data_IF_884619767951
#
_entry.id   IF_884619767951
#
_cell.length_a   1.000
_cell.length_b   1.000
_cell.length_c   1.000
_cell.angle_alpha   90.00
_cell.angle_beta   90.00
_cell.angle_gamma   90.00
#
_symmetry.space_group_name_H-M   'P 1'
#
loop_
_entity.id
_entity.type
_entity.pdbx_description
1 polymer ?
#
# COMPACT_ATOMS: atom_id res chain seq x y z
N UNK A 1 40.20 39.79 1.25
CA UNK A 1 39.03 39.11 1.14
C UNK A 1 39.21 37.83 1.60
N UNK A 2 38.30 37.37 2.77
CA UNK A 2 37.99 36.08 2.86
C UNK A 2 37.89 34.77 1.68
N UNK A 3 38.75 34.24 1.27
CA UNK A 3 38.47 33.06 0.70
C UNK A 3 37.36 32.25 0.59
N UNK A 4 36.33 32.14 0.81
CA UNK A 4 35.45 30.76 1.10
C UNK A 4 35.73 29.88 0.39
N UNK A 5 36.51 28.82 1.17
CA UNK A 5 36.49 27.51 0.63
C UNK A 5 35.34 27.07 1.18
N UNK A 6 35.49 25.41 0.49
CA UNK A 6 34.69 24.05 0.85
C UNK A 6 34.63 24.31 2.50
N UNK A 7 35.64 24.05 2.56
CA UNK A 7 36.47 23.64 4.21
C UNK A 7 36.12 24.60 4.80
N UNK A 8 35.56 26.18 4.66
CA UNK A 8 34.89 26.42 6.35
C UNK A 8 33.34 26.63 6.22
N UNK A 9 32.68 25.89 5.49
CA UNK A 9 31.14 25.38 5.46
C UNK A 9 31.14 24.53 6.50
N UNK A 10 29.53 25.40 7.57
CA UNK A 10 29.14 24.21 8.36
C UNK A 10 28.87 22.59 7.31
N UNK A 11 28.87 21.48 8.63
CA UNK A 11 28.64 20.44 8.06
C UNK A 11 27.64 19.87 7.36
N UNK A 12 26.52 20.67 7.98
CA UNK A 12 24.87 20.63 7.95
C UNK A 12 24.81 21.25 6.05
N UNK A 13 25.38 22.12 6.24
CA UNK A 13 25.16 22.97 4.58
C UNK A 13 26.25 21.81 3.50
N UNK A 14 27.22 21.18 4.12
CA UNK A 14 28.11 20.56 3.03
C UNK A 14 27.30 19.10 3.22
N UNK A 15 26.52 18.37 3.89
CA UNK A 15 25.66 17.30 3.70
C UNK A 15 24.13 17.59 3.08
N UNK A 16 23.96 18.53 3.24
CA UNK A 16 22.71 19.17 2.00
C UNK A 16 23.41 19.81 0.37
N UNK A 17 24.75 20.15 0.30
CA UNK A 17 25.36 19.87 -0.81
C UNK A 17 25.17 18.32 -1.75
N UNK A 18 25.74 17.84 -1.06
CA UNK A 18 26.05 16.27 -0.97
C UNK A 18 25.14 15.65 -1.30
N UNK A 19 23.65 16.16 -1.00
CA UNK A 19 22.73 15.07 -1.40
C UNK A 19 22.14 15.52 -2.19
N UNK A 20 22.59 16.85 -3.39
CA UNK A 20 21.88 16.73 -3.95
C UNK A 20 23.22 16.04 -5.21
N UNK A 21 24.37 15.74 -4.83
CA UNK A 21 25.01 14.78 -6.20
C UNK A 21 24.56 13.54 -6.44
N UNK A 22 24.76 13.51 -7.19
CA UNK A 22 24.64 11.49 -7.64
C UNK A 22 25.05 10.50 -7.09
N UNK A 23 24.93 9.13 -7.19
CA UNK A 23 25.89 8.28 -6.25
C UNK A 23 27.10 8.18 -6.77
N UNK A 24 27.67 8.43 -7.71
CA UNK A 24 29.04 8.07 -8.94
C UNK A 24 29.98 9.30 -7.53
N UNK A 25 29.40 10.73 -8.09
CA UNK A 25 30.50 11.92 -7.69
C UNK A 25 30.23 11.50 -5.68
N UNK A 26 29.49 11.21 -5.34
CA UNK A 26 29.39 11.15 -3.60
C UNK A 26 29.95 10.49 -3.01
N UNK A 27 30.03 8.94 -4.02
CA UNK A 27 31.58 8.30 -3.63
C UNK A 27 32.81 9.02 -3.94
N UNK A 28 33.02 9.30 -5.02
CA UNK A 28 34.18 10.27 -4.96
C UNK A 28 34.82 10.94 -3.63
N UNK A 29 33.68 11.62 -3.89
CA UNK A 29 33.68 13.07 -2.54
C UNK A 29 33.92 12.86 -1.19
N UNK A 30 33.43 11.09 -0.44
CA UNK A 30 33.54 10.38 0.80
C UNK A 30 34.79 10.10 0.56
N UNK A 31 35.74 9.89 -0.37
CA UNK A 31 37.02 9.91 -0.88
C UNK A 31 38.39 10.78 -0.28
N UNK A 32 37.54 11.84 -0.96
CA UNK A 32 38.75 13.45 -1.20
C UNK A 32 39.41 13.49 0.18
N UNK A 33 38.94 13.62 1.18
CA UNK A 33 39.38 14.40 2.36
C UNK A 33 38.45 13.80 3.88
N UNK A 34 39.91 13.85 4.85
CA UNK A 34 39.06 13.28 6.50
C UNK A 34 37.90 13.79 6.39
N UNK A 35 37.63 14.81 6.55
CA UNK A 35 36.51 15.97 6.57
C UNK A 35 35.31 15.54 6.27
N UNK A 36 35.54 15.55 4.49
CA UNK A 36 33.77 15.01 3.50
C UNK A 36 33.78 13.09 3.96
N UNK A 37 34.85 12.68 3.80
CA UNK A 37 34.42 11.43 4.56
C UNK A 37 33.54 11.19 6.11
N UNK A 38 34.08 12.36 6.94
CA UNK A 38 33.17 12.18 8.49
C UNK A 38 31.47 12.58 7.83
N UNK A 39 31.46 13.76 7.58
CA UNK A 39 30.16 14.05 6.68
C UNK A 39 29.11 13.33 6.33
N UNK A 40 30.03 12.67 5.21
CA UNK A 40 29.21 11.17 4.62
C UNK A 40 28.83 10.29 5.22
N UNK A 41 29.80 10.12 6.35
CA UNK A 41 29.74 8.44 7.01
C UNK A 41 28.60 8.89 8.48
N UNK A 42 28.32 10.26 8.14
CA UNK A 42 27.67 10.13 9.76
C UNK A 42 25.83 10.44 9.53
N UNK A 43 25.40 9.06 9.98
CA UNK A 43 24.06 8.56 10.33
C UNK A 43 23.14 9.81 10.14
N UNK A 44 23.48 11.33 11.62
CA UNK A 44 22.59 11.97 11.23
C UNK A 44 22.17 13.16 9.99
N UNK A 45 23.63 13.13 9.68
CA UNK A 45 23.19 14.02 8.49
C UNK A 45 22.90 13.12 7.11
N UNK A 46 23.54 12.25 6.90
CA UNK A 46 22.99 11.39 5.76
C UNK A 46 22.68 11.66 5.02
N UNK A 47 23.60 11.99 3.73
CA UNK A 47 23.82 13.12 2.59
C UNK A 47 23.44 11.93 1.49
N UNK A 48 23.31 10.51 1.74
CA UNK A 48 23.02 9.26 0.57
C UNK A 48 21.45 9.14 0.28
N UNK A 49 20.77 9.72 1.61
CA UNK A 49 19.47 9.32 1.32
C UNK A 49 18.44 9.96 0.29
N UNK A 50 18.85 11.11 -0.49
CA UNK A 50 18.11 11.65 -1.61
C UNK A 50 18.50 11.36 -2.80
N UNK A 51 20.13 11.10 -2.58
CA UNK A 51 20.17 10.32 -4.16
C UNK A 51 20.21 8.44 -4.72
N UNK A 52 19.87 8.03 -3.66
CA UNK A 52 19.73 6.55 -3.10
C UNK A 52 18.32 7.09 -3.39
N UNK A 53 17.55 7.67 -3.01
CA UNK A 53 15.97 7.39 -3.25
C UNK A 53 15.63 8.02 -4.66
N UNK A 54 16.11 8.94 -5.37
CA UNK A 54 16.30 9.42 -6.83
C UNK A 54 16.47 8.12 -7.35
N UNK A 55 17.27 7.58 -7.57
CA UNK A 55 17.74 6.30 -7.88
C UNK A 55 16.59 4.78 -8.17
N UNK A 56 16.34 4.68 -6.78
CA UNK A 56 15.44 3.64 -6.34
C UNK A 56 13.77 4.23 -7.08
N UNK A 57 13.74 5.35 -7.34
CA UNK A 57 12.28 5.94 -8.02
C UNK A 57 12.33 5.92 -9.27
N UNK A 58 13.30 6.27 -9.81
CA UNK A 58 14.00 6.52 -11.19
C UNK A 58 13.56 5.12 -12.02
N UNK A 59 13.99 4.22 -11.24
CA UNK A 59 14.07 2.65 -12.27
C UNK A 59 15.14 2.17 -12.60
N UNK A 60 16.12 3.27 -13.46
CA UNK A 60 17.84 3.34 -14.12
C UNK A 60 18.91 3.76 -12.49
N UNK A 61 19.23 2.07 -12.09
CA UNK A 61 20.14 2.37 -11.34
C UNK A 61 21.53 2.60 -11.57
N UNK A 62 22.02 3.51 -10.91
CA UNK A 62 23.47 3.93 -10.81
C UNK A 62 24.32 2.56 -10.52
N UNK A 63 25.23 2.44 -11.29
CA UNK A 63 25.94 0.83 -11.51
C UNK A 63 27.05 0.90 -10.03
N UNK A 64 26.59 2.22 -9.41
CA UNK A 64 27.36 1.93 -8.06
C UNK A 64 26.29 1.67 -7.12
N UNK A 65 25.32 1.84 -7.26
CA UNK A 65 23.87 1.53 -5.91
C UNK A 65 24.31 -0.41 -6.32
N UNK A 66 24.81 -0.71 -7.14
CA UNK A 66 24.59 -2.66 -7.02
C UNK A 66 25.39 -3.13 -5.46
N UNK A 67 26.69 -2.53 -5.32
CA UNK A 67 27.95 -2.41 -4.31
C UNK A 67 28.05 -1.81 -3.61
N UNK A 68 26.78 -0.58 -3.34
CA UNK A 68 27.03 0.23 -1.98
C UNK A 68 27.18 -0.40 -0.57
N UNK A 69 26.93 -1.81 -0.69
CA UNK A 69 26.47 -1.97 0.67
C UNK A 69 28.05 -2.72 1.56
N UNK A 70 29.07 -2.37 0.17
CA UNK A 70 30.57 -2.99 0.85
C UNK A 70 31.12 -1.41 1.23
N UNK A 71 30.52 -0.42 1.27
CA UNK A 71 31.14 0.56 1.65
C UNK A 71 30.82 0.85 3.00
N UNK A 72 31.96 0.85 3.54
CA UNK A 72 32.30 1.51 5.32
C UNK A 72 31.64 2.73 5.40
N UNK A 73 31.27 4.00 4.21
CA UNK A 73 31.05 4.87 4.46
C UNK A 73 29.46 5.78 4.22
N UNK A 74 28.95 4.19 3.96
CA UNK A 74 27.18 4.66 3.47
C UNK A 74 26.68 3.94 4.89
N UNK A 75 26.15 5.39 5.91
CA UNK A 75 25.39 4.20 7.22
C UNK A 75 24.51 3.78 6.25
N UNK A 76 24.43 1.93 7.87
CA UNK A 76 23.68 0.83 7.14
C UNK A 76 22.08 1.41 7.09
N UNK A 77 21.54 2.61 7.82
CA UNK A 77 19.90 3.18 7.72
C UNK A 77 19.68 3.15 6.31
N UNK A 78 20.38 2.90 5.55
CA UNK A 78 20.18 3.57 4.25
C UNK A 78 19.54 2.42 3.52
N UNK A 79 19.81 1.13 3.72
CA UNK A 79 19.79 0.17 3.22
C UNK A 79 18.00 -0.61 3.92
N UNK A 80 17.69 0.03 4.83
CA UNK A 80 16.52 0.12 5.39
C UNK A 80 15.68 0.37 3.75
N UNK A 81 16.14 1.60 3.83
CA UNK A 81 15.24 2.50 2.44
C UNK A 81 15.25 1.33 0.77
N UNK A 82 16.53 0.70 0.34
CA UNK A 82 16.72 0.26 -0.51
C UNK A 82 16.12 -1.09 -0.22
N UNK A 83 15.99 -1.99 0.48
CA UNK A 83 15.44 -3.17 0.85
C UNK A 83 13.82 -3.10 0.80
N UNK A 84 13.34 -1.88 1.27
CA UNK A 84 11.72 -1.38 0.88
C UNK A 84 11.29 -1.48 -0.68
N UNK A 85 12.40 -0.26 -0.99
CA UNK A 85 11.61 0.17 -2.27
C UNK A 85 12.39 -0.39 -3.41
N UNK A 86 13.63 -1.12 -3.35
CA UNK A 86 14.03 -2.10 -5.11
C UNK A 86 13.09 -2.65 -4.83
N UNK A 87 13.27 -3.45 -6.65
CA UNK A 87 12.34 -4.13 -7.22
C UNK A 87 12.69 -5.68 -6.44
N UNK A 88 12.56 -6.56 -6.81
CA UNK A 88 12.76 -7.93 -5.86
C UNK A 88 14.09 -8.43 -6.83
N UNK A 89 14.00 -8.66 -7.93
CA UNK A 89 15.16 -8.83 -9.31
C UNK A 89 16.52 -8.38 -8.82
N UNK A 90 16.39 -6.97 -8.48
CA UNK A 90 17.86 -6.22 -8.40
C UNK A 90 18.09 -6.86 -7.11
N UNK A 91 17.53 -6.67 -5.66
CA UNK A 91 17.96 -7.33 -4.47
C UNK A 91 18.42 -8.74 -4.82
N UNK A 92 17.61 -9.71 -5.54
CA UNK A 92 17.93 -10.93 -5.68
C UNK A 92 19.14 -11.52 -6.25
N UNK A 93 19.63 -10.49 -7.60
CA UNK A 93 20.59 -10.87 -8.54
C UNK A 93 21.53 -10.04 -8.29
N UNK A 94 21.02 -8.57 -8.74
CA UNK A 94 22.35 -7.64 -8.82
C UNK A 94 23.10 -6.85 -7.09
N UNK A 95 21.98 -6.61 -6.33
CA UNK A 95 22.63 -5.86 -5.12
C UNK A 95 23.53 -6.98 -4.52
N UNK A 96 24.64 -6.27 -3.82
CA UNK A 96 25.49 -6.77 -2.65
C UNK A 96 25.19 -6.27 -1.57
N UNK A 97 24.64 -7.22 -0.96
CA UNK A 97 23.15 -6.97 0.61
C UNK A 97 24.46 -6.70 2.24
N UNK A 98 24.76 -5.51 3.07
CA UNK A 98 25.57 -5.99 3.92
C UNK A 98 25.10 -6.44 5.43
N UNK A 99 25.68 -6.32 6.32
CA UNK A 99 25.51 -7.27 7.53
C UNK A 99 24.89 -6.48 8.08
N UNK A 100 23.28 -6.52 8.32
CA UNK A 100 22.18 -5.87 9.30
C UNK A 100 21.85 -6.45 10.14
N UNK A 101 21.58 -5.76 11.41
CA UNK A 101 21.16 -6.53 12.59
C UNK A 101 19.51 -7.05 11.93
N UNK A 102 19.22 -8.14 13.40
CA UNK A 102 18.04 -9.04 13.57
C UNK A 102 16.72 -8.06 12.80
N UNK A 103 17.14 -7.13 14.01
CA UNK A 103 15.86 -5.58 14.13
C UNK A 103 15.52 -4.50 12.83
N UNK A 104 16.67 -4.53 11.98
CA UNK A 104 17.14 -3.75 10.87
C UNK A 104 16.08 -4.90 9.68
N UNK A 105 16.74 -6.27 9.50
CA UNK A 105 15.77 -6.73 8.99
C UNK A 105 14.11 -6.72 8.90
N UNK A 106 13.90 -7.35 10.15
CA UNK A 106 12.39 -7.14 11.23
C UNK A 106 11.89 -5.73 10.31
N UNK A 107 12.71 -4.78 10.24
CA UNK A 107 12.03 -3.37 10.19
C UNK A 107 11.66 -3.35 8.43
N UNK A 108 12.57 -3.82 7.83
CA UNK A 108 12.69 -3.86 6.24
C UNK A 108 11.55 -4.64 6.16
N UNK A 109 11.43 -6.11 6.68
CA UNK A 109 10.06 -6.84 6.41
C UNK A 109 8.84 -6.24 6.79
N UNK A 110 8.51 -5.51 7.39
CA UNK A 110 7.56 -4.56 8.21
C UNK A 110 7.12 -3.78 7.09
N UNK A 111 8.34 -2.41 6.40
CA UNK A 111 7.71 -1.55 5.89
C UNK A 111 7.37 -2.32 4.39
N UNK A 112 8.14 -3.75 3.86
CA UNK A 112 7.94 -4.11 2.48
C UNK A 112 6.50 -4.93 2.60
N UNK A 113 6.28 -5.98 3.36
CA UNK A 113 5.26 -6.56 3.55
C UNK A 113 4.14 -6.81 3.97
N UNK A 114 3.13 -7.55 3.88
CA UNK A 114 1.84 -7.22 4.60
C UNK A 114 1.83 -8.21 5.69
N UNK A 115 1.51 -8.14 6.78
CA UNK A 115 1.91 -8.31 8.10
C UNK A 115 1.27 -9.46 8.66
N UNK A 116 0.39 -10.24 7.80
CA UNK A 116 -0.04 -11.95 7.46
C UNK A 116 0.69 -12.55 7.10
N UNK A 117 2.06 -12.10 5.98
CA UNK A 117 3.55 -12.81 5.63
C UNK A 117 4.10 -13.10 6.22
N UNK A 118 3.98 -12.49 7.48
CA UNK A 118 4.83 -13.09 8.89
C UNK A 118 4.45 -14.59 8.87
N UNK A 119 3.69 -14.89 8.43
CA UNK A 119 3.61 -16.57 8.43
C UNK A 119 4.70 -17.28 7.92
N UNK A 120 5.20 -16.84 7.31
CA UNK A 120 6.23 -17.64 6.37
C UNK A 120 7.57 -17.60 7.26
N UNK A 121 7.90 -16.32 8.02
CA UNK A 121 9.41 -16.39 8.88
C UNK A 121 8.89 -17.95 9.89
N UNK A 122 8.32 -18.79 10.57
CA UNK A 122 8.27 -19.39 11.38
C UNK A 122 9.60 -19.24 12.39
N UNK A 123 10.29 -20.05 12.82
CA UNK A 123 11.04 -20.02 13.62
C UNK A 123 12.74 -19.49 13.07
N UNK A 124 12.55 -18.88 11.56
CA UNK A 124 14.02 -18.76 11.34
C UNK A 124 14.22 -16.91 11.69
N UNK A 125 15.54 -17.09 10.95
CA UNK A 125 16.12 -15.77 11.37
C UNK A 125 14.81 -14.57 10.59
N UNK A 126 14.93 -13.45 10.72
CA UNK A 126 14.38 -12.16 9.87
C UNK A 126 15.13 -11.83 8.40
N UNK A 127 16.56 -11.91 8.41
CA UNK A 127 17.09 -12.11 7.02
C UNK A 127 16.39 -13.33 6.41
N UNK A 128 16.60 -14.69 7.06
CA UNK A 128 15.94 -16.03 6.47
C UNK A 128 14.41 -15.40 5.95
N UNK A 129 13.35 -14.38 6.93
CA UNK A 129 12.09 -14.47 6.38
C UNK A 129 12.58 -13.78 5.01
N UNK A 130 13.12 -12.73 5.05
CA UNK A 130 13.30 -11.76 4.11
C UNK A 130 13.71 -12.42 2.69
N UNK A 131 15.02 -13.14 2.96
CA UNK A 131 15.63 -13.28 1.66
C UNK A 131 16.02 -14.90 1.59
N UNK A 132 15.60 -16.04 2.61
CA UNK A 132 15.86 -16.98 2.91
C UNK A 132 16.88 -17.96 1.71
N UNK A 133 17.98 -18.41 1.89
CA UNK A 133 19.14 -19.28 1.23
C UNK A 133 19.16 -20.59 1.86
N UNK A 134 18.58 -20.86 0.88
CA UNK A 134 18.69 -22.69 1.58
C UNK A 134 20.16 -22.83 1.25
N UNK A 135 20.73 -23.86 2.55
CA UNK A 135 22.39 -24.38 2.24
C UNK A 135 23.09 -24.67 1.61
N UNK A 136 22.75 -25.23 0.31
CA UNK A 136 22.95 -25.78 -0.64
C UNK A 136 22.80 -25.33 -2.06
N UNK A 137 21.51 -24.28 -2.22
CA UNK A 137 21.08 -23.62 -3.14
C UNK A 137 20.75 -22.30 -2.88
N UNK A 138 21.45 -21.40 -2.78
CA UNK A 138 20.78 -20.04 -2.57
C UNK A 138 19.43 -19.18 -3.38
N UNK A 139 18.35 -19.10 -2.93
CA UNK A 139 17.32 -18.62 -3.09
C UNK A 139 15.99 -18.17 -2.41
N UNK A 140 16.08 -16.70 -2.13
CA UNK A 140 15.33 -15.97 -0.78
C UNK A 140 13.79 -16.09 -0.97
N UNK A 141 13.32 -16.91 0.04
CA UNK A 141 11.83 -17.02 0.73
C UNK A 141 11.14 -15.90 0.63
N UNK A 142 10.80 -14.62 0.56
CA UNK A 142 9.76 -14.44 0.59
C UNK A 142 10.14 -13.51 -0.89
N UNK A 143 11.36 -12.91 -0.83
CA UNK A 143 11.67 -11.89 -2.09
C UNK A 143 11.16 -12.83 -3.75
N UNK A 144 12.16 -13.66 -3.18
CA UNK A 144 11.79 -14.26 -4.69
C UNK A 144 10.50 -15.30 -5.02
N UNK A 145 9.73 -15.61 -3.57
CA UNK A 145 7.97 -16.12 -3.95
C UNK A 145 7.42 -15.20 -4.48
N UNK A 146 7.56 -13.46 -4.44
CA UNK A 146 7.28 -12.37 -4.70
C UNK A 146 7.66 -12.64 -6.55
N UNK A 147 8.95 -12.71 -6.36
CA UNK A 147 9.71 -12.25 -8.00
C UNK A 147 9.07 -13.37 -8.40
N UNK A 148 8.49 -15.03 -8.48
CA UNK A 148 8.87 -15.46 -9.17
C UNK A 148 7.11 -16.01 -9.26
N UNK A 149 6.29 -15.53 -8.52
CA UNK A 149 4.83 -15.65 -8.85
C UNK A 149 4.24 -13.87 -9.52
N UNK A 150 5.15 -13.11 -9.63
CA UNK A 150 4.61 -12.06 -10.44
C UNK A 150 5.22 -12.32 -11.74
N UNK A 151 5.48 -13.27 -12.17
CA UNK A 151 6.49 -13.64 -13.37
C UNK A 151 5.58 -15.24 -13.60
N UNK A 152 5.34 -16.10 -13.07
CA UNK A 152 4.73 -17.49 -13.35
C UNK A 152 3.59 -17.31 -12.26
N UNK A 153 2.63 -18.20 -13.16
CA UNK A 153 1.38 -18.69 -12.42
C UNK A 153 1.55 -19.69 -11.08
N UNK A 154 2.82 -20.09 -11.02
CA UNK A 154 2.87 -20.83 -10.03
C UNK A 154 2.26 -20.53 -8.52
N UNK A 155 1.44 -21.83 -7.85
CA UNK A 155 0.48 -21.69 -6.79
C UNK A 155 1.14 -22.56 -5.81
N UNK A 156 2.19 -23.20 -5.78
CA UNK A 156 3.13 -24.15 -4.95
C UNK A 156 3.07 -24.05 -3.56
N UNK A 157 3.56 -22.61 -3.59
CA UNK A 157 3.95 -21.91 -2.76
C UNK A 157 2.34 -21.45 -1.45
N UNK A 158 1.24 -21.58 -1.93
CA UNK A 158 -0.10 -21.03 -1.45
C UNK A 158 -0.92 -21.94 -2.69
N UNK A 159 -1.61 -22.93 -1.43
CA UNK A 159 -2.72 -23.18 -1.70
C UNK A 159 -3.97 -22.51 -2.24
N UNK A 160 -4.16 -21.84 -1.27
CA UNK A 160 -5.51 -21.26 -0.71
C UNK A 160 -5.23 -19.28 -0.53
N UNK A 161 -5.73 -18.74 -1.64
CA UNK A 161 -5.92 -17.28 -1.56
C UNK A 161 -7.08 -16.66 -0.82
N UNK A 162 -6.58 -16.48 0.55
CA UNK A 162 -7.83 -15.64 0.98
C UNK A 162 -7.89 -13.93 0.78
N UNK A 163 -9.26 -13.65 0.83
CA UNK A 163 -9.68 -12.57 0.56
C UNK A 163 -10.80 -11.87 1.66
N UNK A 164 -11.03 -10.76 2.02
CA UNK A 164 -12.34 -10.16 2.54
C UNK A 164 -13.35 -9.56 2.27
N UNK A 165 -14.95 -9.69 2.53
CA UNK A 165 -15.82 -9.16 2.00
C UNK A 165 -16.52 -8.40 3.49
N UNK A 166 -16.90 -7.60 2.98
CA UNK A 166 -17.37 -6.31 4.18
C UNK A 166 -19.14 -6.22 3.23
N UNK A 167 -20.20 -7.10 4.50
CA UNK A 167 -20.98 -7.24 4.06
C UNK A 167 -21.75 -5.58 4.32
N UNK A 168 -23.39 -6.05 4.11
CA UNK A 168 -24.10 -4.42 3.92
C UNK A 168 -25.00 -4.56 5.18
N UNK A 169 -24.76 -5.47 6.12
CA UNK A 169 -25.39 -6.31 6.93
C UNK A 169 -24.34 -5.43 8.54
N UNK A 170 -23.25 -5.02 8.68
CA UNK A 170 -22.47 -4.05 9.19
C UNK A 170 -21.08 -5.60 9.70
N UNK A 171 -21.48 -6.59 9.46
CA UNK A 171 -20.37 -7.83 9.56
C UNK A 171 -19.77 -7.62 8.25
N UNK A 172 -17.75 -8.77 8.53
CA UNK A 172 -17.19 -8.42 7.62
C UNK A 172 -16.98 -10.22 7.71
N UNK A 173 -16.14 -10.82 6.74
CA UNK A 173 -15.99 -11.95 6.03
C UNK A 173 -14.22 -12.34 5.79
N UNK A 174 -13.45 -13.13 6.32
CA UNK A 174 -12.32 -14.01 5.70
C UNK A 174 -13.02 -14.89 4.86
N UNK A 175 -13.04 -15.10 3.23
CA UNK A 175 -12.81 -16.26 2.91
C UNK A 175 -12.10 -16.75 2.56
N UNK A 176 -11.85 -17.48 1.62
CA UNK A 176 -10.66 -18.94 0.42
C UNK A 176 -11.28 -19.31 -0.72
N UNK A 177 -10.18 -19.01 -1.40
CA UNK A 177 -10.76 -19.87 -2.86
C UNK A 177 -9.59 -20.42 -3.06
N UNK A 178 -9.40 -21.49 -4.05
CA UNK A 178 -8.19 -22.34 -4.82
C UNK A 178 -7.42 -21.51 -5.14
N UNK A 179 -6.02 -21.11 -4.70
CA UNK A 179 -5.28 -19.93 -5.53
C UNK A 179 -5.34 -20.28 -7.23
N UNK A 180 -5.56 -21.96 -7.77
CA UNK A 180 -4.88 -22.01 -9.01
C UNK A 180 -6.23 -21.30 -9.82
N UNK A 181 -7.19 -21.46 -9.57
CA UNK A 181 -8.73 -20.75 -10.16
C UNK A 181 -9.18 -19.42 -9.80
N UNK A 182 -8.77 -19.14 -8.31
CA UNK A 182 -9.06 -17.89 -7.95
C UNK A 182 -8.94 -16.31 -9.09
N UNK A 183 -10.25 -16.54 -9.17
CA UNK A 183 -10.77 -15.24 -9.98
C UNK A 183 -12.19 -14.27 -8.84
N UNK A 184 -11.13 -13.18 -9.05
CA UNK A 184 -12.12 -12.04 -8.08
C UNK A 184 -13.04 -12.05 -8.53
N UNK A 185 -13.18 -11.76 -10.32
CA UNK A 185 -14.33 -11.21 -10.80
C UNK A 185 -15.23 -11.88 -11.13
N UNK A 186 -15.21 -13.69 -11.21
CA UNK A 186 -16.13 -14.72 -11.24
C UNK A 186 -16.52 -14.69 -10.25
N UNK A 187 -15.75 -14.88 -8.30
CA UNK A 187 -16.36 -15.07 -7.47
C UNK A 187 -17.14 -13.73 -7.08
N UNK A 188 -16.76 -12.53 -7.59
CA UNK A 188 -17.62 -10.97 -7.18
C UNK A 188 -18.67 -11.52 -7.64
N UNK A 189 -19.09 -11.87 -9.08
CA UNK A 189 -19.93 -11.73 -10.19
C UNK A 189 -21.31 -13.02 -9.75
N UNK A 190 -20.78 -14.13 -9.04
CA UNK A 190 -21.56 -14.91 -8.39
C UNK A 190 -21.82 -14.23 -6.59
N UNK A 191 -21.49 -13.75 -6.13
CA UNK A 191 -21.62 -12.63 -4.61
C UNK A 191 -23.33 -11.51 -5.39
N UNK A 192 -22.58 -11.03 -6.64
CA UNK A 192 -23.88 -10.16 -7.20
C UNK A 192 -25.34 -10.76 -7.53
N UNK A 193 -25.02 -12.01 -8.03
CA UNK A 193 -26.01 -12.99 -7.86
C UNK A 193 -26.40 -13.13 -7.23
N UNK A 194 -26.54 -13.33 -5.98
CA UNK A 194 -26.64 -13.91 -4.78
C UNK A 194 -27.31 -12.70 -4.25
N UNK A 195 -26.45 -11.48 -4.27
CA UNK A 195 -27.63 -9.87 -3.61
C UNK A 195 -28.28 -9.45 -4.63
N UNK A 196 -28.88 -10.09 -5.74
CA UNK A 196 -29.49 -9.27 -7.09
C UNK A 196 -29.05 -7.94 -7.84
N UNK A 197 -27.58 -8.15 -7.83
CA UNK A 197 -27.14 -6.92 -8.21
C UNK A 197 -26.23 -7.45 -9.50
N UNK A 198 -26.95 -8.38 -10.29
CA UNK A 198 -26.68 -8.65 -11.54
C UNK A 198 -26.19 -8.04 -12.86
N UNK A 199 -27.80 -6.99 -12.73
CA UNK A 199 -27.43 -6.41 -13.75
C UNK A 199 -26.78 -5.03 -13.43
N UNK A 200 -25.95 -4.50 -12.55
CA UNK A 200 -25.06 -3.43 -12.76
C UNK A 200 -24.16 -3.61 -12.71
N UNK A 201 -22.81 -3.02 -13.24
CA UNK A 201 -21.36 -2.86 -13.68
C UNK A 201 -20.92 -3.18 -12.18
N UNK A 202 -19.86 -4.10 -12.41
CA UNK A 202 -18.90 -4.20 -11.16
C UNK A 202 -17.66 -3.02 -11.25
N UNK A 203 -17.61 -2.29 -10.21
CA UNK A 203 -16.55 -1.17 -10.00
C UNK A 203 -15.30 -2.06 -9.39
N UNK A 204 -13.73 -1.89 -9.83
CA UNK A 204 -12.95 -2.15 -10.12
C UNK A 204 -12.31 -0.92 -8.96
N UNK A 205 -11.50 -0.56 -8.01
CA UNK A 205 -10.86 0.34 -7.60
C UNK A 205 -9.64 -0.31 -6.88
N UNK A 206 -7.96 0.69 -7.08
CA UNK A 206 -7.31 0.26 -5.92
C UNK A 206 -7.34 1.24 -4.77
N UNK A 207 -7.15 0.31 -3.57
CA UNK A 207 -7.31 1.38 -2.54
C UNK A 207 -5.99 1.60 -1.89
N UNK A 208 -5.10 0.88 -2.15
CA UNK A 208 -4.08 1.44 -1.54
C UNK A 208 -2.98 0.31 -2.83
N UNK A 209 -1.45 0.82 -2.83
CA UNK A 209 -0.69 0.47 -3.83
C UNK A 209 0.72 0.08 -2.79
N UNK A 210 1.15 -1.25 -2.43
CA UNK A 210 2.71 -0.98 -2.08
C UNK A 210 3.60 -1.66 -2.97
N UNK A 211 4.86 -1.36 -2.37
CA UNK A 211 6.11 -2.38 -3.03
C UNK A 211 5.55 -3.17 -3.92
N UNK A 212 5.47 -4.60 -3.42
CA UNK A 212 4.90 -5.15 -4.42
C UNK A 212 3.61 -6.29 -4.34
N UNK A 213 2.67 -4.95 -3.58
CA UNK A 213 1.14 -5.54 -3.68
C UNK A 213 0.57 -4.41 -4.00
N UNK A 214 -0.68 -4.39 -4.41
CA UNK A 214 -1.63 -3.40 -4.77
C UNK A 214 -3.05 -4.18 -3.97
N UNK A 215 -3.82 -3.35 -2.74
CA UNK A 215 -4.78 -3.81 -2.58
C UNK A 215 -5.87 -3.12 -3.53
N UNK A 216 -7.11 -3.82 -3.82
CA UNK A 216 -8.12 -4.10 -4.68
C UNK A 216 -9.33 -3.86 -3.95
N UNK A 217 -9.96 -3.44 -4.56
CA UNK A 217 -11.50 -3.80 -4.61
C UNK A 217 -12.49 -3.54 -5.43
N UNK A 218 -13.37 -4.62 -4.87
CA UNK A 218 -14.84 -4.99 -5.94
C UNK A 218 -15.87 -4.88 -5.26
N UNK A 219 -16.59 -3.91 -6.08
CA UNK A 219 -18.01 -3.63 -5.71
C UNK A 219 -19.40 -3.38 -6.57
N UNK A 220 -20.29 -2.12 -6.41
CA UNK A 220 -21.25 -1.79 -6.78
C UNK A 220 -21.64 -0.67 -7.08
N UNK A 221 -21.71 0.40 -7.67
CA UNK A 221 -22.43 1.73 -7.33
C UNK A 221 -23.82 1.80 -7.96
N UNK A 222 -24.66 2.35 -6.93
CA UNK A 222 -26.07 2.71 -7.86
C UNK A 222 -26.56 3.95 -7.09
N UNK A 223 -27.51 4.69 -7.64
CA UNK A 223 -28.29 5.36 -6.62
C UNK A 223 -29.54 5.06 -6.21
N UNK A 224 -29.44 4.24 -5.08
CA UNK A 224 -30.21 3.66 -4.30
C UNK A 224 -31.43 4.93 -4.22
N UNK A 225 -32.44 4.55 -3.77
CA UNK A 225 -33.81 5.10 -3.86
C UNK A 225 -33.96 5.06 -2.48
N UNK A 226 -32.99 4.20 -1.13
CA UNK A 226 -33.49 3.99 0.33
C UNK A 226 -32.24 3.56 0.62
N UNK A 227 -31.80 4.22 2.06
CA UNK A 227 -30.81 3.59 2.10
C UNK A 227 -30.22 2.92 2.66
N UNK A 228 -31.29 1.81 2.92
CA UNK A 228 -31.17 0.02 2.98
C UNK A 228 -30.45 -0.65 2.17
N UNK A 229 -30.28 -0.47 1.56
CA UNK A 229 -28.84 -1.45 0.26
C UNK A 229 -27.54 -0.47 0.15
N UNK A 230 -27.71 0.48 0.69
CA UNK A 230 -26.15 1.28 0.76
C UNK A 230 -25.14 0.67 2.22
N UNK A 231 -24.17 -0.13 1.33
CA UNK A 231 -23.08 -0.42 2.72
C UNK A 231 -21.90 0.28 3.29
N UNK A 232 -22.43 0.87 4.13
CA UNK A 232 -21.51 1.95 5.29
C UNK A 232 -20.61 1.30 5.54
N UNK A 233 -19.92 -0.09 5.77
CA UNK A 233 -18.79 -0.17 6.20
C UNK A 233 -17.83 0.02 4.84
N UNK A 234 -18.36 -0.64 3.28
CA UNK A 234 -17.59 -0.29 2.04
C UNK A 234 -17.46 1.64 2.31
N UNK A 235 -18.28 2.68 2.56
CA UNK A 235 -17.89 3.95 2.46
C UNK A 235 -17.00 3.80 3.65
N UNK A 236 -17.30 3.68 4.59
CA UNK A 236 -16.23 3.90 5.41
C UNK A 236 -14.57 2.95 5.57
N UNK A 237 -14.63 2.28 4.85
CA UNK A 237 -13.39 1.85 4.58
C UNK A 237 -12.28 2.58 3.14
N UNK A 238 -13.26 3.14 2.35
CA UNK A 238 -12.88 3.52 1.19
C UNK A 238 -13.16 5.00 1.09
N UNK A 239 -13.47 5.75 2.21
CA UNK A 239 -13.66 7.52 2.42
C UNK A 239 -13.91 7.24 4.15
N UNK A 240 -12.96 7.25 4.56
CA UNK A 240 -12.53 7.69 6.32
C UNK A 240 -13.23 8.95 6.52
N UNK A 241 -14.44 9.19 7.74
CA UNK A 241 -14.98 10.32 7.78
C UNK A 241 -13.49 11.46 8.00
N UNK A 242 -13.56 12.57 7.59
CA UNK A 242 -12.82 13.28 7.87
C UNK A 242 -11.62 13.45 7.26
N UNK A 243 -11.21 13.21 6.01
CA UNK A 243 -10.15 12.61 5.43
C UNK A 243 -10.55 13.77 3.50
N UNK A 244 -11.58 14.15 3.53
CA UNK A 244 -11.90 14.59 1.95
C UNK A 244 -11.33 15.53 1.86
N UNK A 245 -11.20 16.64 0.36
CA UNK A 245 -10.67 17.89 -0.28
C UNK A 245 -11.45 18.59 0.49
N UNK A 246 -10.59 19.86 1.01
CA UNK A 246 -11.51 20.62 1.59
C UNK A 246 -12.25 20.95 0.86
N UNK A 247 -12.35 21.44 -0.55
CA UNK A 247 -13.64 22.17 -1.17
C UNK A 247 -14.66 20.82 -0.66
N UNK A 248 -14.82 19.69 -0.07
CA UNK A 248 -15.84 19.10 0.19
C UNK A 248 -16.59 19.73 1.88
N UNK A 249 -15.75 20.34 2.15
CA UNK A 249 -15.78 20.93 3.81
C UNK A 249 -16.22 22.56 3.60
N UNK A 250 -17.33 22.78 2.49
CA UNK A 250 -18.02 24.18 2.13
C UNK A 250 -18.96 23.86 2.54
N UNK A 251 -18.76 24.62 4.80
CA UNK A 251 -20.10 25.03 5.12
C UNK A 251 -21.18 24.48 5.15
N UNK A 252 -21.56 23.67 6.18
CA UNK A 252 -22.77 23.63 6.99
C UNK A 252 -22.93 24.73 7.67
N UNK A 253 -22.89 25.75 7.44
CA UNK A 253 -23.12 26.97 8.53
C UNK A 253 -24.30 28.14 8.23
N UNK A 254 -25.25 27.73 8.68
CA UNK A 254 -25.95 29.04 9.28
C UNK A 254 -26.58 29.08 7.81
N UNK A 255 -27.87 29.26 6.89
CA UNK A 255 -28.95 30.28 7.07
C UNK A 255 -30.45 29.57 7.14
N UNK A 256 -31.16 30.09 8.26
CA UNK A 256 -32.36 30.28 8.74
C UNK A 256 -33.59 29.99 7.80
N UNK A 257 -34.22 29.38 7.52
CA UNK A 257 -35.23 28.99 6.98
C UNK A 257 -36.36 28.65 8.23
N UNK A 258 -37.34 29.47 8.59
CA UNK A 258 -38.32 28.90 9.72
C UNK A 258 -39.48 28.89 8.67
N UNK A 259 -39.97 27.70 8.35
CA UNK A 259 -41.50 27.07 8.16
C UNK A 259 -41.65 25.51 7.62
N UNK A 260 -42.03 25.34 8.89
CA UNK A 260 -43.12 24.01 8.95
C UNK A 260 -43.11 23.00 7.63
N UNK A 261 -43.44 21.56 8.47
CA UNK A 261 -43.93 20.61 8.43
C UNK A 261 -43.91 19.10 9.09
N UNK A 262 -44.70 18.52 9.97
CA UNK A 262 -43.88 17.59 10.65
C UNK A 262 -44.44 15.96 10.54
N UNK A 263 -43.04 15.61 10.43
CA UNK A 263 -43.42 14.12 9.88
C UNK A 263 -42.30 13.25 11.06
N UNK A 264 -42.97 12.59 12.19
CA UNK A 264 -42.29 11.51 12.66
C UNK A 264 -41.27 10.54 11.58
N UNK A 265 -40.09 10.47 12.00
CA UNK A 265 -39.30 9.16 12.06
C UNK A 265 -38.18 9.08 12.75
N UNK A 266 -38.00 9.43 14.04
CA UNK A 266 -36.27 9.56 14.89
C UNK A 266 -36.05 8.09 15.00
N UNK A 267 -34.94 7.78 13.87
CA UNK A 267 -33.69 7.04 13.91
C UNK A 267 -32.38 7.35 14.89
N UNK A 268 -32.40 6.59 15.81
CA UNK A 268 -30.75 6.39 16.71
C UNK A 268 -29.46 6.11 16.09
N UNK A 269 -29.37 6.57 14.68
CA UNK A 269 -27.88 6.68 13.92
C UNK A 269 -27.97 7.59 12.95
N UNK A 270 -28.05 8.95 13.35
CA UNK A 270 -27.68 10.62 12.96
C UNK A 270 -26.05 9.94 13.47
N UNK A 271 -25.28 9.42 12.99
CA UNK A 271 -23.70 9.58 13.51
C UNK A 271 -23.08 11.30 12.91
N UNK A 272 -23.91 11.68 13.93
CA UNK A 272 -22.68 13.22 14.17
C UNK A 272 -21.90 12.84 13.63
N UNK A 273 -20.98 13.75 12.87
CA UNK A 273 -19.66 13.65 12.43
C UNK A 273 -18.46 14.12 13.52
N UNK A 274 -19.19 15.00 14.00
CA UNK A 274 -18.68 15.81 15.30
C UNK A 274 -17.96 14.69 16.64
N UNK A 275 -18.43 13.66 17.01
CA UNK A 275 -18.36 12.92 18.16
C UNK A 275 -17.51 12.22 18.42
N UNK A 276 -16.45 11.88 17.34
CA UNK A 276 -15.65 11.12 17.14
C UNK A 276 -14.18 12.23 16.55
N UNK A 277 -13.57 12.72 17.19
CA UNK A 277 -11.87 13.05 16.26
C UNK A 277 -11.63 11.95 15.88
N UNK A 278 -11.29 11.21 14.86
CA UNK A 278 -10.89 10.05 14.59
C UNK A 278 -9.16 10.52 14.04
N UNK A 279 -8.54 10.68 14.93
CA UNK A 279 -7.26 11.19 14.36
C UNK A 279 -6.35 9.85 13.54
N UNK A 280 -6.41 9.81 12.02
CA UNK A 280 -5.65 9.21 11.89
C UNK A 280 -4.16 8.84 11.09
N UNK A 281 -3.67 7.87 11.72
CA UNK A 281 -2.22 8.02 11.52
C UNK A 281 -1.66 7.81 10.04
N UNK A 282 -0.28 8.29 9.52
CA UNK A 282 -0.63 8.18 8.11
C UNK A 282 0.05 6.45 8.37
N UNK A 283 0.03 5.77 7.12
CA UNK A 283 0.47 3.94 7.46
C UNK A 283 2.02 4.04 7.56
N UNK A 284 2.86 3.79 7.96
CA UNK A 284 3.58 3.09 7.87
C UNK A 284 4.41 1.87 8.03
N UNK A 285 3.70 0.82 8.01
CA UNK A 285 3.72 -0.47 8.14
C UNK A 285 2.75 -1.69 7.70
N UNK A 286 2.41 -1.78 6.59
CA UNK A 286 3.09 -1.72 5.46
C UNK A 286 3.58 -0.21 4.90
N UNK A 287 5.09 -0.08 4.29
CA UNK A 287 5.04 1.39 3.80
C UNK A 287 4.30 1.50 2.20
N UNK A 288 3.69 2.62 2.12
CA UNK A 288 2.79 2.93 1.09
C UNK A 288 3.88 3.57 -0.24
N UNK A 289 3.58 2.97 -1.48
CA UNK A 289 4.55 3.54 -2.79
C UNK A 289 3.98 4.88 -2.83
N UNK A 290 4.74 5.47 -3.42
CA UNK A 290 4.65 6.96 -3.79
C UNK A 290 2.96 7.50 -4.33
N UNK A 291 2.58 6.81 -4.85
CA UNK A 291 1.06 7.43 -5.76
C UNK A 291 0.23 7.41 -4.32
N UNK A 292 0.69 6.28 -3.13
CA UNK A 292 -0.53 6.53 -1.79
C UNK A 292 0.50 7.12 -0.38
N UNK A 293 1.71 7.97 -0.81
CA UNK A 293 2.50 8.60 0.32
C UNK A 293 1.75 8.59 1.48
N UNK A 294 0.52 9.43 1.38
CA UNK A 294 -0.22 9.86 2.28
C UNK A 294 -1.13 9.41 2.86
N UNK A 295 -1.54 7.97 2.45
CA UNK A 295 -2.52 6.94 2.77
C UNK A 295 -2.61 6.73 4.38
N UNK A 296 -3.83 7.45 4.84
CA UNK A 296 -4.83 6.92 4.34
C UNK A 296 -5.60 8.23 4.46
N UNK A 297 -4.67 9.35 4.61
CA UNK A 297 -5.25 10.88 3.51
C UNK A 297 -5.19 11.15 2.43
N UNK A 298 -5.84 12.61 1.97
CA UNK A 298 -6.00 12.77 0.60
C UNK A 298 -4.31 13.33 -0.30
N UNK A 299 -3.84 12.41 -1.00
CA UNK A 299 -2.73 12.27 -1.68
C UNK A 299 -2.82 13.25 -2.89
N UNK A 300 -2.30 14.60 -3.13
CA UNK A 300 -2.57 14.98 -3.84
C UNK A 300 -1.79 15.31 -5.34
N UNK A 301 -2.70 14.89 -6.25
CA UNK A 301 -1.75 14.68 -7.84
C UNK A 301 -2.31 13.42 -8.48
N UNK A 302 -3.49 12.71 -7.80
CA UNK A 302 -4.30 11.86 -8.55
C UNK A 302 -3.98 10.37 -9.04
N UNK A 303 -2.42 9.87 -8.20
CA UNK A 303 -2.38 8.74 -7.94
C UNK A 303 -3.34 7.83 -6.99
N UNK A 304 -4.06 8.68 -6.83
CA UNK A 304 -4.93 7.64 -4.92
C UNK A 304 -6.62 7.90 -5.84
N UNK A 305 -6.54 6.65 -6.39
CA UNK A 305 -8.03 6.63 -6.86
C UNK A 305 -9.11 6.85 -6.35
N UNK A 306 -9.20 6.75 -4.86
CA UNK A 306 -10.10 7.32 -3.94
C UNK A 306 -10.63 8.52 -3.62
N UNK A 307 -9.64 9.53 -4.48
CA UNK A 307 -10.21 10.63 -4.26
C UNK A 307 -10.59 10.90 -6.26
N UNK A 308 -10.13 10.57 -7.06
CA UNK A 308 -9.98 11.03 -8.41
C UNK A 308 -11.49 10.45 -9.05
N UNK A 309 -12.27 9.38 -8.22
CA UNK A 309 -12.98 9.15 -9.12
C UNK A 309 -14.28 9.92 -7.83
N UNK A 310 -14.44 10.89 -7.40
CA UNK A 310 -14.66 12.08 -6.83
C UNK A 310 -16.42 12.08 -7.36
N UNK A 311 -16.24 12.21 -9.00
CA UNK A 311 -17.44 12.43 -9.42
C UNK A 311 -18.57 11.71 -9.60
N UNK A 312 -17.99 10.17 -9.44
CA UNK A 312 -19.33 10.08 -9.82
C UNK A 312 -19.85 9.09 -8.47
N UNK A 313 -19.57 9.41 -7.28
CA UNK A 313 -19.92 9.67 -5.63
C UNK A 313 -20.37 10.69 -5.46
N UNK A 314 -19.40 11.66 -5.93
CA UNK A 314 -20.39 13.04 -6.06
C UNK A 314 -21.76 13.76 -6.46
N UNK A 315 -22.21 12.74 -7.60
CA UNK A 315 -23.12 12.38 -8.26
C UNK A 315 -24.30 11.75 -7.55
N UNK A 316 -24.18 11.02 -6.55
CA UNK A 316 -24.86 10.67 -5.65
C UNK A 316 -25.12 9.66 -6.09
N UNK A 317 -24.14 8.58 -6.76
CA UNK A 317 -23.45 6.91 -6.59
C UNK A 317 -23.06 6.89 -5.11
N UNK A 318 -23.53 5.65 -4.44
CA UNK A 318 -23.42 5.05 -2.97
C UNK A 318 -22.63 3.52 -3.56
N UNK A 319 -21.84 3.10 -2.66
CA UNK A 319 -21.47 1.44 -2.95
C UNK A 319 -23.07 0.97 -2.34
N UNK A 320 -23.36 -0.27 -2.98
CA UNK A 320 -24.24 -0.79 -2.61
C UNK A 320 -24.14 -2.88 -2.81
N UNK A 321 -24.61 -3.19 -2.31
CA UNK A 321 -24.12 -4.94 -1.83
C UNK A 321 -22.88 -5.07 -1.43
N UNK A 322 -22.45 -6.26 -0.89
CA UNK A 322 -21.22 -6.68 -0.62
C UNK A 322 -19.95 -6.25 -1.50
N UNK A 323 -19.22 -5.48 -0.72
CA UNK A 323 -17.61 -4.96 -1.33
C UNK A 323 -16.67 -6.02 -0.92
N UNK A 324 -16.13 -6.62 -2.22
CA UNK A 324 -14.97 -7.78 -1.83
C UNK A 324 -13.22 -6.82 -1.89
N UNK A 325 -12.56 -7.25 -0.84
CA UNK A 325 -11.19 -7.22 -1.31
C UNK A 325 -10.15 -7.82 -1.39
N UNK A 326 -9.04 -7.69 -1.83
CA UNK A 326 -8.65 -8.57 -2.70
C UNK A 326 -6.95 -7.86 -2.59
N UNK A 327 -5.84 -8.68 -2.80
CA UNK A 327 -4.43 -8.66 -2.24
C UNK A 327 -3.82 -8.57 -4.17
N UNK A 328 -3.47 -8.22 -4.68
CA UNK A 328 -2.51 -8.78 -6.22
C UNK A 328 -1.05 -8.64 -5.93
N UNK A 329 -0.47 -9.56 -6.35
CA UNK A 329 0.99 -9.23 -6.95
C UNK A 329 1.24 -8.26 -7.94
N UNK A 330 2.21 -7.23 -7.84
CA UNK A 330 2.51 -6.24 -9.08
C UNK A 330 3.91 -6.89 -9.76
N UNK A 331 2.87 -7.04 -11.16
CA UNK A 331 3.65 -7.74 -12.40
C UNK A 331 4.91 -6.39 -12.82
N UNK A 332 6.22 -6.70 -13.10
CA UNK A 332 7.01 -5.43 -13.58
C UNK A 332 6.47 -5.04 -15.22
N UNK A 333 5.31 -5.47 -15.95
CA UNK A 333 5.05 -5.02 -17.14
C UNK A 333 3.73 -4.57 -16.90
N UNK A 334 2.90 -4.29 -15.70
CA UNK A 334 1.57 -3.63 -15.58
C UNK A 334 2.42 -1.33 -15.26
N UNK A 335 3.68 -1.65 -15.17
CA UNK A 335 4.15 -0.39 -14.53
C UNK A 335 4.37 0.97 -15.65
N UNK A 336 4.82 -0.27 -16.89
CA UNK A 336 4.83 0.74 -17.75
C UNK A 336 3.72 0.79 -18.92
N UNK A 337 2.71 0.53 -18.41
CA UNK A 337 1.63 0.41 -19.18
C UNK A 337 0.11 1.63 -18.49
N UNK A 338 0.54 1.56 -17.04
CA UNK A 338 -0.05 2.31 -16.20
C UNK A 338 0.17 3.74 -15.86
N UNK A 339 1.38 4.38 -16.85
CA UNK A 339 1.84 5.57 -17.15
C UNK A 339 1.77 6.14 -17.96
N UNK A 340 1.44 5.65 -18.46
CA UNK A 340 0.53 6.05 -20.50
C UNK A 340 -0.86 5.99 -20.01
N UNK A 341 -1.83 5.04 -20.03
CA UNK A 341 -2.88 5.49 -19.77
C UNK A 341 -3.85 4.95 -18.58
N UNK A 342 -4.36 6.06 -17.90
CA UNK A 342 -4.89 5.85 -16.93
C UNK A 342 -5.87 4.52 -16.98
N UNK A 343 -5.19 3.28 -16.20
CA UNK A 343 -5.87 2.01 -16.70
C UNK A 343 -7.87 1.88 -16.37
N UNK A 344 -8.16 1.29 -17.29
CA UNK A 344 -9.94 1.08 -17.23
C UNK A 344 -9.56 0.05 -16.05
N UNK A 345 -10.80 -0.15 -15.56
CA UNK A 345 -11.53 -0.65 -14.03
C UNK A 345 -11.07 -2.20 -14.22
N UNK A 346 -11.39 -2.53 -15.85
CA UNK A 346 -11.34 -3.84 -16.30
C UNK A 346 -9.39 -4.56 -16.55
N UNK A 347 -9.04 -3.23 -16.87
CA UNK A 347 -7.35 -4.13 -17.63
C UNK A 347 -6.40 -4.18 -15.88
N UNK A 348 -7.21 -3.69 -15.03
CA UNK A 348 -6.52 -3.97 -13.67
C UNK A 348 -6.40 -5.38 -13.45
N UNK A 349 -7.32 -6.10 -14.08
CA UNK A 349 -7.54 -7.40 -13.60
C UNK A 349 -7.31 -8.61 -14.91
N UNK A 350 -7.26 -8.33 -15.82
CA UNK A 350 -7.14 -8.93 -17.18
C UNK A 350 -6.08 -8.71 -17.66
N UNK A 351 -5.16 -7.94 -17.55
CA UNK A 351 -4.03 -6.92 -18.21
C UNK A 351 -2.97 -8.23 -18.14
N UNK A 352 -2.02 -8.56 -18.98
CA UNK A 352 -0.74 -9.56 -18.53
C UNK A 352 -0.12 -9.27 -18.08
N UNK A 353 -0.15 -10.21 -16.78
CA UNK A 353 0.40 -10.16 -15.49
C UNK A 353 -0.20 -9.50 -14.27
N UNK A 354 -1.33 -9.48 -14.19
CA UNK A 354 -2.31 -8.73 -13.73
C UNK A 354 -3.29 -10.07 -12.78
N UNK A 355 -3.19 -11.48 -13.46
CA UNK A 355 -3.61 -12.73 -12.82
C UNK A 355 -3.02 -13.11 -11.61
N UNK A 356 -1.99 -12.37 -10.77
CA UNK A 356 -1.26 -13.03 -9.82
C UNK A 356 -2.02 -12.21 -8.51
N UNK A 357 -2.90 -13.05 -7.48
CA UNK A 357 -3.03 -12.81 -6.40
C UNK A 357 -2.32 -13.02 -5.01
N UNK A 358 -2.39 -12.57 -4.10
CA UNK A 358 -2.19 -12.88 -2.51
C UNK A 358 -2.85 -13.67 -1.77
N UNK A 359 -3.01 -13.80 -0.85
CA UNK A 359 -3.95 -13.85 0.24
C UNK A 359 -3.98 -12.72 1.15
N UNK A 360 -4.64 -12.19 1.34
CA UNK A 360 -5.15 -11.24 1.99
C UNK A 360 -6.22 -11.49 3.35
N UNK A 361 -5.26 -10.74 4.52
CA UNK A 361 -5.95 -11.74 5.72
C UNK A 361 -6.61 -11.01 6.92
N UNK A 362 -7.23 -10.49 7.83
CA UNK A 362 -7.54 -9.99 8.72
C UNK A 362 -6.36 -9.00 9.74
N UNK A 363 -5.18 -9.51 9.22
CA UNK A 363 -3.98 -8.85 10.33
C UNK A 363 -3.71 -7.59 9.01
N UNK A 364 -3.72 -7.98 7.74
CA UNK A 364 -3.66 -7.27 6.75
C UNK A 364 -4.68 -5.98 6.37
N UNK A 365 -5.60 -6.55 6.36
CA UNK A 365 -6.95 -5.42 6.49
C UNK A 365 -6.70 -4.25 7.74
N UNK A 366 -6.73 -5.16 8.70
CA UNK A 366 -6.54 -4.10 10.07
C UNK A 366 -5.30 -2.89 10.18
N UNK A 367 -3.80 -3.47 9.84
CA UNK A 367 -2.68 -3.00 9.43
C UNK A 367 -3.31 -1.52 8.32
N UNK A 368 -3.89 -2.02 7.58
CA UNK A 368 -4.29 -0.89 6.23
C UNK A 368 -5.82 0.29 6.59
N UNK A 369 -6.21 -0.25 7.58
CA UNK A 369 -7.77 0.28 7.80
C UNK A 369 -8.30 0.15 9.26
N UNK A 370 -7.49 0.61 10.12
CA UNK A 370 -7.46 0.20 11.57
C UNK A 370 -9.10 0.63 12.28
N UNK A 371 -8.98 1.67 11.59
CA UNK A 371 -10.20 2.56 12.04
C UNK A 371 -11.49 1.40 11.77
N UNK A 372 -11.44 0.38 10.71
CA UNK A 372 -12.72 -0.40 10.10
C UNK A 372 -12.53 -1.28 11.97
N UNK A 373 -11.89 -1.61 12.76
CA UNK A 373 -11.60 -2.53 13.86
C UNK A 373 -13.46 -2.25 14.80
N UNK A 374 -13.43 -0.85 15.15
CA UNK A 374 -14.35 -0.36 15.95
C UNK A 374 -15.97 -0.35 15.07
N UNK A 375 -15.98 -0.63 13.31
CA UNK A 375 -16.97 -0.08 12.79
C UNK A 375 -17.93 -1.47 12.52
N UNK A 376 -17.07 -2.37 12.31
CA UNK A 376 -17.10 -3.87 11.68
C UNK A 376 -17.92 -4.38 13.06
N UNK A 377 -18.93 -4.61 13.03
CA UNK A 377 -19.91 -5.57 14.02
C UNK A 377 -19.70 -6.57 14.39
N UNK A 378 -19.17 -7.61 13.62
CA UNK A 378 -18.57 -8.67 13.37
C UNK A 378 -17.81 -9.32 12.49
N UNK A 379 -16.23 -9.79 12.81
CA UNK A 379 -15.14 -10.14 12.06
C UNK A 379 -15.64 -11.79 12.27
N UNK A 380 -16.06 -12.57 10.66
CA UNK A 380 -16.29 -13.98 10.50
C UNK A 380 -15.13 -14.57 9.91
N UNK A 381 -14.70 -15.82 9.95
CA UNK A 381 -13.51 -16.75 9.22
C UNK A 381 -14.55 -17.61 8.57
N UNK A 382 -14.17 -17.48 6.96
CA UNK A 382 -14.93 -18.39 6.45
C UNK A 382 -16.53 -17.84 6.16
N UNK A 383 -17.33 -18.74 5.34
CA UNK A 383 -18.19 -18.17 5.21
C UNK A 383 -19.57 -17.84 5.57
N UNK A 384 -19.33 -17.70 7.16
CA UNK A 384 -20.46 -17.34 7.99
C UNK A 384 -21.35 -18.67 8.09
N UNK A 385 -21.48 -19.22 9.38
CA UNK A 385 -22.53 -20.65 8.94
C UNK A 385 -23.83 -19.76 9.47
N UNK A 386 -25.01 -20.20 8.43
CA UNK A 386 -26.44 -20.19 8.79
C UNK A 386 -26.38 -21.28 10.10
N UNK A 387 -27.27 -19.99 11.06
CA UNK A 387 -27.67 -20.92 12.16
C UNK A 387 -28.71 -21.25 11.39
N UNK A 388 -28.54 -22.36 11.64
CA UNK A 388 -30.03 -23.70 11.77
C UNK A 388 -30.27 -23.77 12.88
#
# INVERSE_FOLDING_TARGET
MLTLTLETLPVELLAEIFSELDLESLITVSCLSRRLRAVTSDSALNPWRRPILRNLQCGDYERCLYHLGIRSTVPRQNWIEILTYAPPSFLLFDSTTPNLKSSEWEECFRRRFLPGWTKWKKDTTWRSAFMKCVSHYLYFLMLYRVWHRSRTSCTSDESWTKYIVLNRSGSANELESASRSFNPLAIFAEMKLQNNLAHLQTQIRVVLELRDVRILVLGVLNRPRTSLTVNLNAQAFLRPAGLGPSSSQRSVDGRNDPETRPGNETFPFSLDPLRYFVHYDRLTHPEPSLSHRNYPMYTPGGGDARWFDGLQEDEGLKWVGPLMVTAQLHAPTARELATTHGLQDLELLDGMGNSQFASFTWQDFLAIAPWMKERISQFIRGQGLGIH
#
